data_IF_060527090572
#
_entry.id   IF_060527090572
#
_cell.length_a   1.000
_cell.length_b   1.000
_cell.length_c   1.000
_cell.angle_alpha   90.00
_cell.angle_beta   90.00
_cell.angle_gamma   90.00
#
_symmetry.space_group_name_H-M   'P 1'
#
loop_
_entity.id
_entity.type
_entity.pdbx_description
1 polymer ?
#
# COMPACT_ATOMS: atom_id res chain seq x y z
N UNK A 1 -19.35 -26.30 11.45
CA UNK A 1 -19.06 -24.42 10.73
C UNK A 1 -19.61 -24.10 9.57
N UNK A 2 -20.59 -23.30 9.39
CA UNK A 2 -21.71 -23.38 8.30
C UNK A 2 -21.20 -22.12 7.02
N UNK A 3 -20.79 -22.81 6.10
CA UNK A 3 -20.24 -21.78 5.24
C UNK A 3 -20.95 -20.65 5.19
N UNK A 4 -20.56 -19.28 5.08
CA UNK A 4 -21.07 -17.73 4.66
C UNK A 4 -21.56 -18.11 3.91
N UNK A 5 -23.19 -17.65 3.22
CA UNK A 5 -23.64 -17.52 2.16
C UNK A 5 -22.72 -16.69 1.21
N UNK A 6 -22.33 -17.69 0.09
CA UNK A 6 -22.04 -16.93 -1.07
C UNK A 6 -22.53 -15.99 -1.66
N UNK A 7 -22.21 -14.66 -1.26
CA UNK A 7 -22.51 -13.47 -2.42
C UNK A 7 -21.87 -13.00 -3.55
N UNK A 8 -21.82 -12.51 -4.08
CA UNK A 8 -21.28 -12.14 -4.96
C UNK A 8 -20.06 -11.30 -4.86
N UNK A 9 -20.55 -10.48 -3.87
CA UNK A 9 -19.35 -9.52 -3.67
C UNK A 9 -18.18 -10.41 -2.81
N UNK A 10 -18.35 -11.39 -1.75
CA UNK A 10 -17.80 -12.63 -1.20
C UNK A 10 -16.70 -12.96 -2.47
N UNK A 11 -17.37 -13.37 -3.73
CA UNK A 11 -16.49 -13.52 -4.72
C UNK A 11 -15.60 -13.47 -5.45
N UNK A 12 -15.93 -12.11 -5.20
CA UNK A 12 -14.90 -11.22 -6.04
C UNK A 12 -13.56 -10.62 -5.03
N UNK A 13 -13.95 -10.63 -4.13
CA UNK A 13 -12.75 -10.57 -3.09
C UNK A 13 -11.95 -11.81 -2.78
N UNK A 14 -12.49 -12.96 -2.69
CA UNK A 14 -12.13 -13.87 -2.58
C UNK A 14 -10.98 -14.53 -3.66
N UNK A 15 -11.59 -13.95 -5.47
CA UNK A 15 -10.75 -14.50 -6.68
C UNK A 15 -9.73 -13.25 -6.50
N UNK A 16 -9.69 -11.99 -5.87
CA UNK A 16 -8.73 -11.06 -6.19
C UNK A 16 -7.66 -11.74 -4.95
N UNK A 17 -8.18 -11.85 -4.07
CA UNK A 17 -7.10 -12.39 -3.14
C UNK A 17 -5.41 -13.85 -3.59
N UNK A 18 -6.72 -14.69 -4.09
CA UNK A 18 -6.48 -16.10 -4.77
C UNK A 18 -5.51 -15.55 -5.83
N UNK A 19 -5.98 -14.68 -6.33
CA UNK A 19 -4.68 -14.42 -7.85
C UNK A 19 -3.39 -13.18 -6.83
N UNK A 20 -3.63 -12.50 -5.83
CA UNK A 20 -2.49 -12.23 -5.26
C UNK A 20 -1.81 -12.81 -4.21
N UNK A 21 -2.31 -13.72 -4.37
CA UNK A 21 -1.44 -14.99 -3.57
C UNK A 21 -0.27 -15.82 -5.01
N UNK A 22 -1.63 -16.60 -5.51
CA UNK A 22 -1.12 -17.40 -6.52
C UNK A 22 0.10 -16.95 -7.79
N UNK A 23 -1.05 -15.88 -8.45
CA UNK A 23 0.28 -15.33 -9.25
C UNK A 23 1.41 -14.08 -9.19
N UNK A 24 0.61 -13.47 -7.67
CA UNK A 24 1.76 -12.50 -7.23
C UNK A 24 2.57 -12.80 -6.28
N UNK A 25 2.72 -13.89 -5.78
CA UNK A 25 3.18 -14.13 -3.96
C UNK A 25 3.14 -13.19 -3.09
N UNK A 26 1.86 -12.69 -2.60
CA UNK A 26 1.44 -11.93 -1.77
C UNK A 26 1.26 -13.33 -0.46
N UNK A 27 1.58 -13.02 0.72
CA UNK A 27 0.37 -13.73 2.09
C UNK A 27 -1.00 -13.21 1.49
N UNK A 28 -1.65 -14.36 1.97
CA UNK A 28 -3.06 -13.71 2.05
C UNK A 28 -3.69 -14.16 3.39
N UNK A 29 -4.74 -13.61 3.76
CA UNK A 29 -5.40 -13.56 5.07
C UNK A 29 -6.68 -13.36 4.87
N UNK A 30 -7.92 -14.42 5.57
CA UNK A 30 -8.90 -14.13 5.92
C UNK A 30 -9.54 -13.66 7.13
N UNK A 31 -9.77 -12.35 7.66
CA UNK A 31 -9.57 -11.74 8.91
C UNK A 31 -11.11 -12.33 9.11
N UNK A 32 -12.32 -12.33 8.79
CA UNK A 32 -13.46 -12.13 9.22
C UNK A 32 -14.23 -13.52 10.22
N UNK A 33 -14.24 -12.62 11.45
CA UNK A 33 -14.89 -13.93 12.58
C UNK A 33 -13.34 -14.91 13.09
N UNK A 34 -12.48 -14.46 12.69
CA UNK A 34 -11.27 -15.27 12.50
C UNK A 34 -9.80 -14.43 13.54
N UNK A 35 -9.84 -13.17 13.46
CA UNK A 35 -9.01 -12.06 14.30
C UNK A 35 -9.40 -12.03 15.90
N UNK A 36 -8.45 -12.50 16.51
CA UNK A 36 -8.38 -11.93 18.09
C UNK A 36 -6.90 -11.29 18.06
N UNK A 37 -6.78 -10.72 19.32
CA UNK A 37 -6.23 -9.86 19.38
C UNK A 37 -4.59 -10.14 20.53
N UNK A 38 -3.52 -9.53 20.23
CA UNK A 38 -2.81 -9.44 21.48
C UNK A 38 -1.57 -9.85 20.61
N UNK A 39 -0.08 -10.54 20.93
CA UNK A 39 1.21 -10.57 19.97
C UNK A 39 1.11 -11.59 19.40
N UNK A 40 0.65 -12.78 19.76
CA UNK A 40 0.90 -13.99 19.12
C UNK A 40 -1.03 -14.37 18.27
N UNK A 41 -1.44 -13.01 18.38
CA UNK A 41 -2.85 -13.35 17.17
C UNK A 41 -2.44 -13.40 15.31
N UNK A 42 -3.84 -13.71 15.15
CA UNK A 42 -3.41 -13.75 13.62
C UNK A 42 -2.32 -12.76 13.26
N UNK A 43 -2.95 -11.21 13.72
CA UNK A 43 -2.18 -10.42 12.61
C UNK A 43 -1.29 -9.62 13.24
N UNK A 44 -1.20 -10.03 15.09
CA UNK A 44 -0.46 -9.32 16.02
C UNK A 44 -0.96 -8.35 16.19
N UNK A 45 -2.42 -7.69 16.47
CA UNK A 45 -3.21 -6.37 16.37
C UNK A 45 -3.38 -6.71 17.93
N UNK A 46 -3.55 -5.39 18.98
CA UNK A 46 -3.73 -5.41 20.03
C UNK A 46 -5.22 -4.73 20.24
N UNK A 47 -5.62 -4.29 19.30
CA UNK A 47 -6.90 -4.13 19.06
C UNK A 47 -7.42 -4.03 17.44
N UNK A 48 -8.69 -3.79 17.37
CA UNK A 48 -9.40 -3.33 15.81
C UNK A 48 -9.07 -1.95 15.71
N UNK A 49 -8.61 -0.75 16.61
CA UNK A 49 -8.59 0.41 16.05
C UNK A 49 -6.81 0.18 15.79
N UNK A 50 -5.88 -0.66 16.13
CA UNK A 50 -4.84 -0.58 15.36
C UNK A 50 -5.12 -0.66 14.03
N UNK A 51 -4.01 -0.34 13.04
CA UNK A 51 -4.11 -0.85 11.41
C UNK A 51 -2.86 -1.17 11.19
N UNK A 52 -1.84 -0.85 11.60
CA UNK A 52 -0.15 -1.12 11.27
C UNK A 52 -0.11 -2.18 11.91
N UNK A 53 0.52 -3.23 11.21
CA UNK A 53 1.07 -4.62 11.74
C UNK A 53 2.39 -4.27 12.85
N UNK A 54 2.34 -3.56 13.80
CA UNK A 54 3.39 -3.44 14.55
C UNK A 54 4.70 -4.92 14.68
N UNK A 55 3.80 -5.87 15.00
CA UNK A 55 4.59 -6.92 14.98
C UNK A 55 5.75 -7.21 13.34
N UNK A 56 4.77 -7.52 12.59
CA UNK A 56 5.94 -7.33 11.10
C UNK A 56 6.48 -6.28 10.88
N UNK A 57 6.36 -4.98 10.99
CA UNK A 57 6.61 -4.07 11.01
C UNK A 57 8.15 -4.30 11.56
N UNK A 58 8.00 -3.84 12.61
CA UNK A 58 9.21 -4.51 13.82
C UNK A 58 10.06 -5.54 13.25
N UNK A 59 9.83 -6.57 13.33
CA UNK A 59 10.30 -7.60 12.67
C UNK A 59 11.11 -7.20 11.10
N UNK A 60 10.35 -6.53 10.27
CA UNK A 60 11.35 -6.12 9.10
C UNK A 60 12.59 -5.20 8.89
N UNK A 61 11.96 -4.45 9.80
CA UNK A 61 13.21 -2.80 10.34
C UNK A 61 14.25 -3.41 10.72
N UNK A 62 14.35 -4.80 11.81
CA UNK A 62 15.61 -5.58 12.39
C UNK A 62 16.24 -6.22 11.51
N UNK A 63 15.44 -6.83 10.73
CA UNK A 63 16.40 -7.33 9.39
C UNK A 63 16.92 -6.33 8.26
N UNK A 64 16.04 -5.72 7.91
CA UNK A 64 16.73 -4.73 6.99
C UNK A 64 18.07 -3.92 7.73
N UNK A 65 18.03 -4.04 8.91
CA UNK A 65 19.05 -3.43 9.45
C UNK A 65 19.59 -3.69 10.79
N UNK A 66 20.65 -4.36 10.76
CA UNK A 66 20.85 -5.84 11.98
C UNK A 66 21.69 -5.04 12.20
N UNK A 67 22.16 -5.57 13.65
CA UNK A 67 23.17 -4.93 14.90
C UNK A 67 22.71 -3.88 15.53
N UNK A 68 21.79 -3.10 15.72
CA UNK A 68 21.57 -2.01 16.71
C UNK A 68 20.63 -2.40 17.83
N UNK A 69 21.01 -1.57 18.86
CA UNK A 69 20.10 -1.72 19.98
C UNK A 69 18.67 -1.75 19.57
N UNK A 70 17.75 -2.21 20.89
CA UNK A 70 16.33 -2.58 20.82
C UNK A 70 15.61 -1.36 20.41
N UNK A 71 16.45 -0.77 21.80
CA UNK A 71 15.75 0.77 21.59
C UNK A 71 15.82 1.76 20.28
N UNK A 72 16.66 1.47 19.23
CA UNK A 72 16.72 1.80 17.85
C UNK A 72 15.14 1.64 16.98
N UNK A 73 15.56 0.67 17.16
CA UNK A 73 14.10 -0.48 16.52
C UNK A 73 12.44 0.13 17.12
N UNK A 74 13.02 0.56 18.23
CA UNK A 74 11.30 1.14 19.07
C UNK A 74 11.06 2.29 18.82
N UNK A 75 12.16 3.11 18.83
CA UNK A 75 12.24 4.60 18.37
C UNK A 75 11.87 4.57 16.86
N UNK A 76 12.45 3.95 15.70
CA UNK A 76 11.51 3.83 14.23
C UNK A 76 10.40 3.49 14.07
N UNK A 77 9.90 2.06 14.93
CA UNK A 77 8.34 2.49 15.20
C UNK A 77 7.68 3.17 15.29
N UNK A 78 7.82 3.32 16.94
CA UNK A 78 7.48 4.39 17.28
C UNK A 78 7.26 6.03 16.18
N UNK A 79 8.07 6.19 15.67
CA UNK A 79 7.81 7.27 14.43
C UNK A 79 7.11 7.13 13.65
N UNK A 80 7.49 6.10 12.90
CA UNK A 80 6.19 5.39 11.76
C UNK A 80 4.89 5.83 12.09
N UNK A 81 4.36 5.05 13.20
CA UNK A 81 3.11 4.88 14.07
C UNK A 81 2.22 6.33 14.68
N UNK A 82 3.39 6.94 15.08
CA UNK A 82 2.97 8.13 15.79
C UNK A 82 2.24 9.63 15.00
N UNK A 83 1.31 9.76 15.42
CA UNK A 83 0.50 10.63 14.67
C UNK A 83 0.19 12.26 15.39
N UNK A 84 0.23 12.97 14.35
CA UNK A 84 -0.24 14.34 15.44
C UNK A 84 -1.25 14.82 14.88
N UNK A 85 -1.94 15.02 16.19
CA UNK A 85 -3.60 15.23 15.78
C UNK A 85 -3.89 16.70 15.08
N UNK A 86 -3.23 17.36 15.43
CA UNK A 86 -2.97 18.64 14.85
C UNK A 86 -2.57 19.05 12.99
N UNK A 87 -2.50 17.66 12.40
CA UNK A 87 -2.21 17.38 11.12
C UNK A 87 -3.56 16.88 10.49
N UNK A 88 -3.69 17.61 9.20
CA UNK A 88 -4.51 16.57 8.14
C UNK A 88 -4.09 15.35 7.41
N UNK A 89 -5.05 14.53 7.47
CA UNK A 89 -4.95 13.37 6.74
C UNK A 89 -3.69 13.19 5.87
N UNK A 90 -3.84 14.17 4.96
CA UNK A 90 -2.79 14.47 3.69
C UNK A 90 -1.55 15.01 4.00
N UNK A 91 -1.73 15.59 5.24
CA UNK A 91 -0.31 15.82 5.94
C UNK A 91 0.04 14.87 6.71
N UNK A 92 -0.54 14.28 6.97
CA UNK A 92 0.28 12.89 7.89
C UNK A 92 0.40 11.80 7.03
N UNK A 93 -0.03 11.49 5.90
CA UNK A 93 -0.04 10.39 4.57
C UNK A 93 0.99 11.37 4.00
N UNK A 94 1.49 12.02 3.89
CA UNK A 94 3.19 12.78 2.99
C UNK A 94 4.25 12.16 3.71
N UNK A 95 4.05 12.94 5.59
CA UNK A 95 4.90 12.17 6.36
C UNK A 95 5.61 11.55 6.65
N UNK A 96 4.16 10.25 6.31
CA UNK A 96 4.40 8.89 6.39
C UNK A 96 5.55 7.90 5.46
N UNK A 97 4.95 8.98 4.57
CA UNK A 97 5.68 8.38 3.11
C UNK A 97 6.77 8.63 2.74
N UNK A 98 7.07 10.19 3.05
CA UNK A 98 8.79 10.30 3.64
C UNK A 98 9.29 9.67 4.35
N UNK A 99 8.87 8.72 5.35
CA UNK A 99 9.61 8.08 6.33
C UNK A 99 9.43 6.81 5.74
N UNK A 100 8.36 6.24 4.93
CA UNK A 100 8.84 4.82 4.15
C UNK A 100 9.91 4.89 3.17
N UNK A 101 9.58 5.99 2.38
CA UNK A 101 10.91 6.19 1.43
C UNK A 101 12.24 6.68 1.56
N UNK A 102 12.13 7.60 2.58
CA UNK A 102 13.64 7.94 2.86
C UNK A 102 14.39 7.37 4.34
N UNK A 103 13.25 6.66 4.78
CA UNK A 103 13.84 5.86 6.15
C UNK A 103 13.66 6.83 6.83
N UNK A 104 13.61 6.16 8.47
CA UNK A 104 13.74 6.63 9.99
C UNK A 104 14.80 7.17 10.34
N UNK A 105 15.07 8.38 11.05
CA UNK A 105 16.55 8.48 11.43
C UNK A 105 16.32 8.41 13.28
N UNK A 106 17.28 7.51 13.56
CA UNK A 106 16.74 6.85 15.07
C UNK A 106 18.16 7.42 15.89
N UNK A 107 17.88 7.77 16.97
CA UNK A 107 19.74 8.11 17.87
C UNK A 107 19.54 7.10 19.20
N UNK A 108 20.69 6.33 19.11
CA UNK A 108 20.81 5.91 20.56
C UNK A 108 22.18 5.90 20.73
N UNK A 109 22.40 4.67 21.87
CA UNK A 109 23.55 4.42 22.22
C UNK A 109 24.34 3.34 21.99
N UNK A 110 25.74 3.20 21.41
CA UNK A 110 26.07 2.42 20.57
C UNK A 110 27.28 1.20 21.80
N UNK A 111 27.82 0.26 22.13
CA UNK A 111 28.55 -0.53 22.48
C UNK A 111 28.95 0.41 23.71
N UNK A 112 29.65 1.31 22.82
CA UNK A 112 31.08 2.19 23.58
C UNK A 112 30.45 3.38 24.56
N UNK A 113 28.64 3.88 24.61
CA UNK A 113 27.74 4.24 24.83
C UNK A 113 28.15 5.71 24.86
N UNK A 114 28.51 5.77 23.10
CA UNK A 114 28.53 6.95 22.36
C UNK A 114 26.99 7.32 21.97
N UNK A 115 26.43 8.80 22.03
CA UNK A 115 25.37 8.68 21.17
C UNK A 115 25.55 8.67 19.72
N UNK A 116 25.34 8.14 18.64
CA UNK A 116 25.06 7.98 17.39
C UNK A 116 23.31 7.92 16.81
N UNK A 117 23.67 8.23 15.61
CA UNK A 117 22.80 8.91 15.01
C UNK A 117 22.28 8.05 13.67
N UNK A 118 21.47 6.94 13.10
CA UNK A 118 21.44 6.10 12.01
C UNK A 118 20.17 6.26 11.14
N UNK A 119 20.05 6.40 10.32
CA UNK A 119 19.02 5.97 9.36
C UNK A 119 18.74 4.40 9.15
N UNK A 120 17.72 4.15 9.73
CA UNK A 120 17.04 2.85 9.44
C UNK A 120 16.03 2.89 7.98
N UNK A 121 16.49 1.98 6.99
CA UNK A 121 15.98 1.56 6.06
C UNK A 121 14.30 0.84 6.43
N UNK A 122 12.83 1.27 6.03
CA UNK A 122 11.37 0.31 6.21
C UNK A 122 11.52 -0.65 5.32
N UNK A 123 12.22 0.13 3.84
CA UNK A 123 12.05 -1.34 2.86
C UNK A 123 13.01 -1.08 2.26
N UNK A 124 13.08 -2.47 1.60
CA UNK A 124 14.33 -2.73 0.51
C UNK A 124 13.64 -2.62 -0.81
N UNK A 125 14.17 -0.91 -1.30
CA UNK A 125 13.42 -0.75 -2.67
C UNK A 125 14.34 -1.34 -3.76
N UNK A 126 15.53 -2.15 -3.00
CA UNK A 126 16.41 -2.45 -4.41
C UNK A 126 16.18 -4.42 -5.14
N UNK A 127 15.62 -4.79 -3.76
CA UNK A 127 15.22 -6.53 -3.67
C UNK A 127 13.67 -6.43 -3.38
N UNK A 128 12.48 -6.32 -3.99
CA UNK A 128 11.26 -6.50 -3.79
C UNK A 128 11.20 -7.70 -2.56
N UNK A 129 11.36 -8.60 -2.96
CA UNK A 129 11.22 -9.97 -2.74
C UNK A 129 11.90 -9.87 -0.78
N UNK A 130 12.81 -9.24 -0.68
CA UNK A 130 12.94 -8.72 0.97
C UNK A 130 12.16 -8.32 1.67
N UNK A 131 10.83 -7.83 1.12
CA UNK A 131 9.74 -7.32 2.24
C UNK A 131 8.50 -8.30 2.30
N UNK A 132 7.90 -8.04 2.99
CA UNK A 132 6.82 -9.08 3.75
C UNK A 132 5.42 -8.38 2.75
N UNK A 133 4.85 -9.20 1.85
CA UNK A 133 3.77 -8.79 1.63
C UNK A 133 2.61 -9.62 1.65
N UNK A 134 1.26 -8.80 2.23
CA UNK A 134 0.14 -9.84 3.29
C UNK A 134 -1.12 -9.20 2.22
N UNK A 135 -1.82 -9.87 1.91
CA UNK A 135 -2.93 -9.29 1.75
C UNK A 135 -3.91 -9.83 2.58
N UNK A 136 -4.81 -8.82 3.08
CA UNK A 136 -5.95 -9.17 4.25
C UNK A 136 -7.07 -8.78 4.00
N UNK A 137 -8.23 -10.00 3.48
CA UNK A 137 -9.74 -9.62 3.25
C UNK A 137 -10.60 -9.34 4.53
N UNK A 138 -11.46 -8.61 4.60
CA UNK A 138 -13.01 -8.20 5.59
C UNK A 138 -11.93 -7.78 6.82
N UNK A 139 -11.01 -6.82 6.77
CA UNK A 139 -10.48 -6.61 7.97
C UNK A 139 -11.31 -5.38 8.64
N UNK A 140 -11.77 -5.46 10.35
CA UNK A 140 -12.29 -4.67 10.68
C UNK A 140 -11.16 -3.55 11.24
N UNK A 141 -12.17 -2.43 11.30
CA UNK A 141 -10.52 -1.46 11.77
C UNK A 141 -11.99 -0.67 12.87
N UNK A 142 -11.45 0.30 13.66
CA UNK A 142 -12.40 0.51 14.89
C UNK A 142 -11.46 2.53 14.85
N UNK A 143 -13.20 3.33 14.31
CA UNK A 143 -12.48 5.01 14.35
C UNK A 143 -13.13 5.26 16.11
N UNK A 144 -12.96 6.31 16.05
CA UNK A 144 -13.56 7.04 17.95
C UNK A 144 -15.31 6.48 17.97
N UNK A 145 -16.17 6.63 16.46
CA UNK A 145 -17.40 6.22 17.13
C UNK A 145 -17.63 5.02 16.22
N UNK A 146 -17.44 4.88 15.28
CA UNK A 146 -17.87 3.34 14.45
C UNK A 146 -16.87 3.01 13.47
N UNK A 147 -17.23 1.74 13.19
CA UNK A 147 -16.38 0.70 12.71
C UNK A 147 -16.71 0.49 11.55
N UNK A 148 -15.52 -0.06 10.57
CA UNK A 148 -15.81 -0.73 9.18
C UNK A 148 -14.84 -1.51 8.99
N UNK A 149 -15.27 -2.32 7.83
CA UNK A 149 -14.73 -3.71 7.33
C UNK A 149 -14.42 -3.36 6.16
N UNK A 150 -13.06 -3.26 5.69
CA UNK A 150 -12.50 -3.14 4.37
C UNK A 150 -12.34 -4.06 3.64
N UNK A 151 -12.98 -4.16 2.33
CA UNK A 151 -13.04 -5.68 1.62
C UNK A 151 -11.47 -6.21 0.99
N UNK A 152 -10.34 -5.72 0.98
CA UNK A 152 -9.05 -5.80 0.82
C UNK A 152 -8.11 -4.76 1.87
N UNK A 153 -7.40 -5.16 2.30
CA UNK A 153 -5.72 -3.98 2.60
C UNK A 153 -4.82 -4.95 2.52
N UNK A 154 -3.87 -4.41 1.70
CA UNK A 154 -2.80 -4.95 1.33
C UNK A 154 -1.54 -4.54 2.13
N UNK A 155 -0.97 -5.45 2.71
CA UNK A 155 0.36 -4.70 4.09
C UNK A 155 1.50 -5.02 2.94
N UNK A 156 2.78 -3.98 3.26
CA UNK A 156 4.35 -4.22 2.88
C UNK A 156 4.95 -4.05 4.28
N UNK A 157 5.61 -4.91 4.61
CA UNK A 157 6.51 -4.62 6.03
C UNK A 157 5.54 -4.34 7.32
N UNK A 158 3.68 -4.97 7.47
CA UNK A 158 2.93 -4.41 8.07
C UNK A 158 2.62 -2.57 8.02
N UNK A 159 2.70 -2.53 7.34
CA UNK A 159 2.15 -1.16 6.61
C UNK A 159 1.08 -1.00 5.96
N UNK A 160 -0.28 -0.47 6.39
CA UNK A 160 -1.33 -0.87 5.24
C UNK A 160 -1.30 -0.17 3.36
N UNK A 161 -0.64 -0.18 2.78
CA UNK A 161 -0.01 0.90 1.96
C UNK A 161 -1.06 0.72 0.63
N UNK A 162 -1.91 -0.60 0.29
CA UNK A 162 -3.04 -0.54 -0.62
C UNK A 162 -4.42 -0.74 0.46
N UNK A 163 -5.24 -0.06 -0.46
CA UNK A 163 -6.71 -0.30 -0.02
C UNK A 163 -7.68 -0.49 -1.10
N UNK A 164 -8.22 -1.55 -1.09
CA UNK A 164 -9.42 -1.92 -2.56
C UNK A 164 -10.61 -2.08 -1.77
N UNK A 165 -11.31 -1.39 -2.45
CA UNK A 165 -13.30 -1.89 -2.35
C UNK A 165 -13.48 -2.28 -3.42
N UNK A 166 -14.40 -3.05 -3.14
CA UNK A 166 -14.64 -4.49 -4.28
C UNK A 166 -16.40 -4.21 -4.45
N UNK A 167 -17.02 -4.00 -5.49
CA UNK A 167 -18.14 -4.47 -5.81
C UNK A 167 -18.48 -5.81 -6.61
N UNK A 168 -19.82 -5.91 -6.13
CA UNK A 168 -20.61 -6.71 -7.32
C UNK A 168 -20.26 -6.01 -8.46
N UNK A 169 -20.01 -7.38 -9.47
CA UNK A 169 -20.27 -7.03 -11.25
C UNK A 169 -21.22 -6.28 -11.70
N UNK A 170 -22.02 -6.47 -11.57
CA UNK A 170 -23.70 -5.52 -12.16
C UNK A 170 -23.45 -4.23 -11.16
N UNK A 171 -22.74 -4.09 -10.35
CA UNK A 171 -22.93 -2.42 -9.79
C UNK A 171 -21.38 -1.24 -10.27
N UNK A 172 -21.90 -0.22 -10.41
CA UNK A 172 -20.84 1.01 -10.68
C UNK A 172 -19.79 1.24 -9.98
N UNK A 173 -19.13 1.29 -9.86
CA UNK A 173 -17.55 1.55 -9.63
C UNK A 173 -18.05 2.65 -8.70
N UNK A 174 -18.44 3.78 -9.09
CA UNK A 174 -18.92 4.85 -8.94
C UNK A 174 -19.45 5.17 -7.63
N UNK A 175 -20.18 4.12 -7.16
CA UNK A 175 -20.56 3.56 -6.01
C UNK A 175 -19.90 3.27 -4.96
N UNK A 176 -18.92 2.72 -5.50
CA UNK A 176 -17.66 2.14 -3.74
C UNK A 176 -16.70 3.74 -3.86
N UNK A 177 -16.44 4.55 -4.84
CA UNK A 177 -16.19 5.62 -4.26
C UNK A 177 -16.81 6.54 -3.95
N UNK A 178 -17.70 6.80 -4.06
CA UNK A 178 -19.02 8.19 -3.36
C UNK A 178 -20.04 7.43 -1.80
N UNK A 179 -20.20 6.11 -2.09
CA UNK A 179 -20.38 5.40 -0.52
C UNK A 179 -19.70 4.66 0.14
N UNK A 180 -18.43 4.69 -0.07
CA UNK A 180 -17.89 3.76 0.60
C UNK A 180 -16.32 4.42 0.96
N UNK A 181 -15.39 4.33 0.05
CA UNK A 181 -13.92 5.03 0.00
C UNK A 181 -14.48 6.52 0.65
N UNK A 182 -15.47 7.41 0.60
CA UNK A 182 -15.34 8.92 1.14
C UNK A 182 -15.85 8.43 2.45
N UNK A 183 -16.72 7.51 2.91
CA UNK A 183 -17.20 7.15 4.16
C UNK A 183 -16.21 6.67 5.05
N UNK A 184 -15.24 5.55 5.14
CA UNK A 184 -14.02 5.55 5.00
C UNK A 184 -13.35 6.30 5.55
N UNK A 185 -12.72 7.41 4.81
CA UNK A 185 -12.37 8.54 5.35
C UNK A 185 -12.47 9.35 6.28
N UNK A 186 -13.88 9.53 6.77
CA UNK A 186 -14.65 9.95 7.80
C UNK A 186 -14.60 9.44 9.10
N UNK A 187 -14.80 7.84 8.74
CA UNK A 187 -14.71 6.97 9.60
C UNK A 187 -14.21 6.37 10.04
N UNK A 188 -13.03 6.26 9.94
CA UNK A 188 -11.56 5.60 9.76
C UNK A 188 -10.07 5.74 9.21
N UNK A 189 -10.14 7.65 9.44
CA UNK A 189 -9.22 8.33 8.57
C UNK A 189 -7.97 7.39 8.88
N UNK A 190 -7.38 6.97 10.04
CA UNK A 190 -6.11 6.45 10.46
C UNK A 190 -5.75 5.18 9.38
N UNK A 191 -6.56 4.65 8.81
CA UNK A 191 -6.58 3.07 8.29
C UNK A 191 -5.53 4.07 6.61
N UNK A 192 -5.77 5.38 6.60
CA UNK A 192 -4.84 6.12 5.46
C UNK A 192 -3.76 6.87 5.98
N UNK A 193 -3.31 6.51 6.84
CA UNK A 193 -2.10 7.66 7.50
C UNK A 193 -0.88 7.27 6.97
N UNK A 194 -0.87 5.71 6.29
CA UNK A 194 0.20 5.38 5.64
C UNK A 194 0.08 5.18 3.85
N UNK A 195 -1.41 4.47 3.41
CA UNK A 195 -1.98 4.60 1.92
C UNK A 195 -0.86 5.06 1.01
N UNK A 196 -0.63 4.21 0.29
CA UNK A 196 0.16 4.74 -1.17
C UNK A 196 -0.83 4.62 -2.35
N UNK A 197 -1.82 4.02 -1.79
CA UNK A 197 -2.99 3.19 -3.14
C UNK A 197 -4.41 2.84 -3.00
N UNK A 198 -5.27 3.37 -3.75
CA UNK A 198 -6.58 3.35 -3.23
C UNK A 198 -6.92 2.44 -4.80
N UNK A 199 -8.04 1.13 -4.72
CA UNK A 199 -8.36 0.40 -5.86
C UNK A 199 -9.80 0.85 -5.74
N UNK A 200 -10.63 1.12 -6.65
CA UNK A 200 -11.96 0.56 -6.62
C UNK A 200 -12.04 -0.50 -7.66
N UNK A 201 -13.09 -1.41 -7.51
CA UNK A 201 -13.45 -2.59 -8.95
C UNK A 201 -14.48 -2.88 -8.18
N UNK A 202 -15.12 -3.93 -9.68
CA UNK A 202 -16.28 -4.85 -9.48
C UNK A 202 -15.63 -6.22 -10.09
N UNK A 203 -14.72 -6.45 -10.25
CA UNK A 203 -14.53 -8.25 -10.69
C UNK A 203 -14.15 -8.18 -12.15
N UNK A 204 -14.50 -6.54 -12.84
CA UNK A 204 -14.07 -6.75 -14.42
C UNK A 204 -13.62 -5.67 -14.34
N UNK A 205 -14.10 -4.26 -14.15
CA UNK A 205 -13.29 -2.99 -14.29
C UNK A 205 -12.80 -2.46 -12.65
N UNK A 206 -11.62 -1.93 -13.21
CA UNK A 206 -10.73 -1.49 -12.05
C UNK A 206 -9.86 -0.19 -12.08
N UNK A 207 -10.52 0.59 -11.39
CA UNK A 207 -9.93 1.92 -11.35
C UNK A 207 -8.50 2.14 -9.90
N UNK A 208 -7.19 2.94 -10.55
CA UNK A 208 -6.40 3.17 -9.66
C UNK A 208 -6.64 4.72 -9.17
N UNK A 209 -6.77 5.14 -7.98
CA UNK A 209 -6.41 6.31 -7.88
C UNK A 209 -5.18 6.40 -6.23
N UNK A 210 -5.43 7.54 -5.61
CA UNK A 210 -4.90 8.10 -4.03
C UNK A 210 -6.07 8.10 -3.43
N UNK A 211 -5.39 8.75 -1.77
CA UNK A 211 -6.11 9.16 -0.93
C UNK A 211 -6.90 10.35 -1.41
N UNK A 212 -6.42 11.60 -1.73
CA UNK A 212 -6.83 12.89 -2.21
C UNK A 212 -7.50 12.79 -3.32
N UNK A 213 -7.24 11.96 -4.63
CA UNK A 213 -7.93 11.58 -5.88
C UNK A 213 -9.67 12.03 -5.98
N UNK A 214 -9.74 12.72 -6.76
CA UNK A 214 -11.21 12.89 -6.90
C UNK A 214 -11.89 11.57 -7.63
N UNK A 215 -12.88 11.09 -8.41
CA UNK A 215 -13.18 10.26 -8.98
C UNK A 215 -12.89 10.15 -10.41
N UNK A 216 -13.00 11.17 -10.68
CA UNK A 216 -12.43 11.70 -12.00
C UNK A 216 -11.04 11.52 -12.17
N UNK A 217 -10.27 11.17 -11.39
CA UNK A 217 -8.68 11.05 -11.33
C UNK A 217 -8.10 9.63 -11.07
N UNK A 218 -9.14 8.93 -10.78
CA UNK A 218 -9.42 7.61 -10.58
C UNK A 218 -9.24 7.04 -12.00
N UNK A 219 -8.21 6.66 -12.18
CA UNK A 219 -7.67 5.50 -13.88
C UNK A 219 -7.98 4.28 -14.34
N UNK A 220 -7.88 3.87 -15.07
CA UNK A 220 -7.89 2.20 -15.45
C UNK A 220 -6.06 1.65 -15.44
N UNK A 221 -5.83 1.06 -15.02
CA UNK A 221 -4.69 0.35 -15.58
C UNK A 221 -4.81 -0.34 -16.92
N UNK A 222 -4.47 0.05 -17.89
CA UNK A 222 -5.04 -0.74 -19.22
C UNK A 222 -4.15 -1.69 -20.26
N UNK A 223 -2.52 -1.69 -19.28
CA UNK A 223 -1.47 -2.23 -20.05
C UNK A 223 -0.49 -2.85 -19.42
N UNK A 224 -0.22 -3.77 -19.41
CA UNK A 224 0.82 -4.36 -18.70
C UNK A 224 2.50 -3.74 -19.63
N UNK A 225 2.05 -4.04 -21.18
CA UNK A 225 3.13 -3.28 -21.94
C UNK A 225 3.14 -2.40 -22.48
N UNK A 226 3.38 -1.14 -22.62
CA UNK A 226 2.74 -0.36 -24.04
C UNK A 226 2.27 -0.43 -25.24
N UNK A 227 2.57 -2.16 -25.68
CA UNK A 227 2.35 -2.17 -27.00
C UNK A 227 1.10 -3.33 -26.93
N UNK A 228 0.24 -3.66 -25.56
CA UNK A 228 -0.69 -4.70 -25.56
C UNK A 228 -1.42 -4.73 -24.71
N UNK A 229 -2.55 -4.26 -25.13
CA UNK A 229 -4.20 -4.01 -24.07
C UNK A 229 -3.92 -5.34 -23.15
N UNK A 230 -4.12 -5.19 -22.03
CA UNK A 230 -5.14 -6.03 -21.03
C UNK A 230 -6.65 -6.67 -21.49
N UNK A 231 -6.33 -8.26 -20.97
CA UNK A 231 -7.63 -8.59 -21.29
C UNK A 231 -8.98 -8.63 -20.49
N UNK A 232 -8.80 -8.35 -19.64
CA UNK A 232 -9.62 -7.92 -18.15
C UNK A 232 -9.35 -6.68 -17.25
N UNK A 233 -9.77 -5.79 -16.95
CA UNK A 233 -9.10 -4.69 -16.35
C UNK A 233 -8.84 -4.53 -15.09
N UNK A 234 -9.39 -5.35 -14.26
CA UNK A 234 -8.89 -5.79 -13.02
C UNK A 234 -7.72 -6.81 -13.06
N UNK A 235 -7.73 -7.84 -13.26
CA UNK A 235 -6.35 -8.53 -13.59
C UNK A 235 -5.18 -7.81 -14.36
N UNK A 236 -5.47 -6.92 -15.17
CA UNK A 236 -4.08 -6.36 -15.68
C UNK A 236 -3.92 -5.06 -14.85
N UNK A 237 -4.80 -4.99 -13.83
CA UNK A 237 -4.29 -3.66 -12.88
C UNK A 237 -3.50 -4.48 -11.67
N UNK A 238 -4.41 -5.61 -11.27
CA UNK A 238 -3.37 -6.34 -10.33
C UNK A 238 -1.77 -6.97 -10.41
N UNK A 239 -2.12 -7.74 -11.89
CA UNK A 239 -0.55 -7.68 -12.31
C UNK A 239 0.28 -6.51 -12.62
N UNK A 240 -0.66 -5.08 -13.32
CA UNK A 240 0.45 -4.01 -13.37
C UNK A 240 0.71 -3.24 -12.24
N UNK A 241 -0.13 -3.23 -10.88
CA UNK A 241 0.18 -2.33 -9.98
C UNK A 241 0.57 -3.66 -8.83
N UNK A 242 0.18 -4.82 -8.30
CA UNK A 242 0.51 -5.78 -7.23
C UNK A 242 1.78 -6.30 -7.32
N UNK A 243 2.28 -6.41 -8.90
CA UNK A 243 3.51 -7.22 -8.85
C UNK A 243 4.54 -6.71 -8.09
N UNK A 244 5.07 -7.57 -7.33
CA UNK A 244 6.19 -6.60 -6.16
C UNK A 244 7.10 -5.77 -6.60
N UNK A 245 7.80 -5.94 -7.66
CA UNK A 245 8.65 -4.81 -8.14
C UNK A 245 7.91 -3.62 -8.82
N UNK A 246 7.15 -3.87 -9.48
CA UNK A 246 5.71 -2.75 -10.18
C UNK A 246 5.42 -1.83 -8.42
N UNK A 247 5.05 -2.57 -7.26
CA UNK A 247 4.06 -2.05 -6.59
C UNK A 247 5.30 -0.75 -5.72
N UNK A 248 5.96 -1.62 -5.32
CA UNK A 248 7.17 -0.69 -5.25
C UNK A 248 8.02 0.31 -5.63
N UNK A 249 8.04 -0.11 -6.91
CA UNK A 249 8.78 1.21 -7.64
C UNK A 249 7.54 2.37 -7.71
N UNK A 250 6.42 2.19 -7.76
CA UNK A 250 4.91 3.03 -7.88
C UNK A 250 5.26 3.60 -6.31
N UNK A 251 5.35 3.11 -4.99
CA UNK A 251 5.66 3.68 -3.97
C UNK A 251 6.55 4.50 -3.89
N UNK A 252 7.99 3.89 -4.50
CA UNK A 252 9.10 4.94 -4.20
C UNK A 252 8.98 6.10 -4.87
N UNK A 253 8.83 5.96 -6.67
CA UNK A 253 9.17 6.92 -7.42
C UNK A 253 7.71 7.49 -8.54
N UNK A 254 7.09 7.18 -7.96
CA UNK A 254 5.65 7.65 -8.78
C UNK A 254 4.47 8.00 -7.75
N UNK A 255 4.96 8.69 -6.43
CA UNK A 255 3.75 9.43 -5.93
C UNK A 255 4.73 10.48 -5.39
N UNK A 256 3.82 11.35 -5.51
CA UNK A 256 3.96 13.01 -5.90
C UNK A 256 3.11 13.70 -4.64
N UNK A 257 3.40 14.48 -4.06
CA UNK A 257 2.85 15.14 -3.06
C UNK A 257 2.38 17.09 -3.85
N UNK A 258 1.44 17.58 -3.98
CA UNK A 258 1.33 19.18 -5.05
C UNK A 258 0.80 19.84 -3.43
N UNK A 259 1.46 20.80 -3.37
CA UNK A 259 0.70 22.08 -1.83
C UNK A 259 0.44 22.97 -2.55
N UNK A 260 0.46 23.27 -3.91
CA UNK A 260 0.63 24.44 -5.28
C UNK A 260 -1.13 25.10 -4.50
N UNK A 261 -2.25 24.36 -4.42
CA UNK A 261 -3.36 24.87 -4.36
C UNK A 261 -3.90 25.21 -3.22
N UNK A 262 -3.06 25.08 -2.03
CA UNK A 262 -3.30 25.02 -0.65
C UNK A 262 -3.42 23.94 -0.18
N UNK A 263 -4.14 23.01 -0.43
CA UNK A 263 -4.60 21.71 0.38
C UNK A 263 -3.37 20.92 -0.54
N UNK A 264 -2.73 20.22 0.30
CA UNK A 264 -2.03 19.04 0.26
C UNK A 264 -2.79 17.56 -0.66
N UNK A 265 -2.45 17.28 -1.92
CA UNK A 265 -2.92 16.60 -3.24
C UNK A 265 -1.73 15.78 -3.20
N UNK A 266 -1.99 14.32 -2.80
CA UNK A 266 -1.47 12.95 -3.15
C UNK A 266 -1.96 12.93 -4.95
N UNK A 267 -1.14 12.77 -5.50
CA UNK A 267 -1.02 12.32 -7.04
C UNK A 267 0.18 10.63 -7.30
N UNK A 268 -0.91 10.64 -7.82
CA UNK A 268 -0.16 8.74 -8.31
C UNK A 268 -0.33 8.72 -9.73
N UNK A 269 0.88 8.32 -10.38
CA UNK A 269 1.44 8.44 -12.14
C UNK A 269 -0.10 7.45 -12.19
N UNK A 270 -0.02 7.75 -13.43
CA UNK A 270 -0.97 6.50 -14.80
C UNK A 270 0.16 5.88 -14.74
N UNK A 271 -0.95 4.58 -15.61
CA UNK A 271 -0.25 3.37 -16.04
C UNK A 271 0.59 3.97 -17.47
N UNK A 272 0.17 5.02 -18.21
CA UNK A 272 1.65 5.34 -19.11
C UNK A 272 2.61 6.18 -18.93
N UNK A 273 2.36 6.86 -17.95
CA UNK A 273 3.39 7.94 -17.22
C UNK A 273 4.71 6.02 -16.53
N UNK A 274 3.63 5.44 -15.94
CA UNK A 274 4.82 4.35 -14.95
C UNK A 274 5.64 3.99 -16.46
N UNK A 275 4.96 3.38 -17.31
CA UNK A 275 5.34 2.57 -18.17
C UNK A 275 6.44 3.23 -19.37
N UNK A 276 5.95 4.71 -19.79
CA UNK A 276 6.87 5.76 -20.06
C UNK A 276 8.55 5.57 -19.39
N UNK A 277 8.08 6.05 -18.30
CA UNK A 277 9.27 6.58 -17.27
C UNK A 277 10.34 5.28 -17.44
N UNK A 278 9.91 4.14 -16.91
CA UNK A 278 10.47 3.02 -16.75
C UNK A 278 11.19 1.89 -18.31
N UNK A 279 10.50 2.37 -19.69
CA UNK A 279 11.16 2.17 -20.57
C UNK A 279 12.37 3.45 -21.15
N UNK A 280 12.42 4.41 -20.98
CA UNK A 280 13.07 5.41 -20.64
C UNK A 280 13.84 5.07 -20.01
N UNK A 281 13.84 5.02 -18.76
CA UNK A 281 15.14 4.51 -17.65
C UNK A 281 16.10 2.94 -18.41
N UNK A 282 15.24 2.38 -18.84
CA UNK A 282 15.92 1.06 -19.40
C UNK A 282 16.66 1.22 -20.54
N UNK A 283 15.96 2.16 -21.32
CA UNK A 283 16.51 2.71 -23.10
C UNK A 283 18.08 3.32 -22.23
N UNK A 284 18.53 4.00 -21.44
CA UNK A 284 19.56 4.84 -20.49
C UNK A 284 20.05 3.90 -20.48
N UNK A 285 19.94 2.91 -19.53
CA UNK A 285 21.11 2.30 -19.21
C UNK A 285 21.54 1.10 -20.55
N UNK A 286 20.35 0.94 -21.18
CA UNK A 286 20.97 -0.11 -22.33
C UNK A 286 21.22 0.74 -23.44
N UNK A 287 22.13 2.50 -22.81
CA UNK A 287 22.77 3.08 -24.33
C UNK A 287 23.89 2.70 -25.04
N UNK A 288 24.79 1.55 -23.94
CA UNK A 288 25.93 1.67 -24.99
C UNK A 288 25.87 -0.08 -26.08
N UNK A 289 24.91 -0.60 -25.82
CA UNK A 289 23.85 -1.51 -26.46
C UNK A 289 23.46 -1.50 -28.16
N UNK A 290 22.79 0.23 -27.85
CA UNK A 290 21.74 0.99 -28.91
C UNK A 290 22.57 1.94 -29.47
N UNK A 291 24.01 1.94 -29.68
CA UNK A 291 24.65 3.15 -30.18
C UNK A 291 24.34 4.20 -30.06
N UNK A 292 23.71 5.04 -28.88
CA UNK A 292 23.30 6.07 -28.41
C UNK A 292 22.18 7.01 -28.81
N UNK A 293 21.66 6.06 -29.37
CA UNK A 293 19.95 6.19 -29.66
C UNK A 293 18.98 5.46 -28.53
N UNK A 294 18.57 7.02 -28.19
CA UNK A 294 17.30 6.74 -27.21
C UNK A 294 15.95 6.33 -27.48
N UNK A 295 15.83 5.92 -29.06
CA UNK A 295 14.32 5.98 -29.22
C UNK A 295 13.34 6.88 -28.72
N UNK A 296 12.00 7.53 -30.03
CA UNK A 296 11.41 8.28 -29.90
C UNK A 296 10.34 7.22 -29.13
N UNK A 297 9.62 7.98 -27.74
CA UNK A 297 8.78 7.34 -27.42
C UNK A 297 7.47 8.21 -27.42
#
# INVERSE_FOLDING_TARGET
MIPAPYTEDTLVQQTTAEYMEQELGWESVYAYNNEDFGPDSLLGRESDREVVLTRTLRAKIEELNPGLPATAYEDAVRQIVTVSASQTMAATNREKHELIKDGVQVTFRNAKGERVRRRLRVFDFDVPENNHFLCVRELWVRGDLYRRRADIVGFVNGLPLLFMELKNVSKDIRAAYEQNFLDYKDTVPHLFHHNAMVVLANGVDAKLGSLTSRFEHFAEWKRLVENQPGVVAMETLLKGVCAKANFLDLVENFIVFDDSAGESRKILARNHQFLGVNRAIEAVRDRKSRDGKLGVF
#
